data_IF_183485808591
#
_entry.id   IF_183485808591
#
_cell.length_a   1.000
_cell.length_b   1.000
_cell.length_c   1.000
_cell.angle_alpha   90.00
_cell.angle_beta   90.00
_cell.angle_gamma   90.00
#
_symmetry.space_group_name_H-M   'P 1'
#
loop_
_entity.id
_entity.type
_entity.pdbx_description
1 polymer ?
#
# COMPACT_ATOMS: atom_id res chain seq x y z
N UNK A 1 72.30 9.60 -17.09
CA UNK A 1 71.47 8.27 -16.55
C UNK A 1 69.88 8.59 -17.04
N UNK A 2 69.70 7.78 -18.43
CA UNK A 2 68.26 7.98 -19.07
C UNK A 2 67.74 6.77 -18.23
N UNK A 3 66.39 7.23 -17.55
CA UNK A 3 65.32 6.06 -17.21
C UNK A 3 64.58 5.80 -18.32
N UNK A 4 64.45 4.39 -18.97
CA UNK A 4 63.22 3.78 -20.04
C UNK A 4 62.13 3.27 -18.79
N UNK A 5 60.77 4.61 -19.16
CA UNK A 5 59.50 4.23 -18.95
C UNK A 5 59.02 3.08 -19.44
N UNK A 6 57.92 1.64 -19.06
CA UNK A 6 58.07 0.94 -20.01
C UNK A 6 56.53 1.18 -20.14
N UNK A 7 55.89 1.01 -21.07
CA UNK A 7 54.15 0.83 -21.18
C UNK A 7 53.85 0.79 -20.48
N UNK A 8 52.66 1.02 -19.19
CA UNK A 8 51.66 0.94 -18.98
C UNK A 8 50.61 0.63 -19.89
N UNK A 9 50.48 -1.01 -19.91
CA UNK A 9 48.98 -1.67 -20.47
C UNK A 9 47.42 -1.26 -19.74
N UNK A 10 46.83 -0.61 -20.94
CA UNK A 10 45.76 -0.01 -20.76
C UNK A 10 44.76 -1.57 -19.75
N UNK A 11 44.52 -1.68 -18.51
CA UNK A 11 43.68 -2.55 -18.19
C UNK A 11 42.71 -2.53 -18.61
N UNK A 12 41.62 -3.15 -19.12
CA UNK A 12 40.33 -3.67 -19.62
C UNK A 12 39.28 -3.04 -18.73
N UNK A 13 38.25 -2.32 -19.19
CA UNK A 13 37.18 -2.07 -18.19
C UNK A 13 36.66 -3.67 -17.55
N UNK A 14 36.01 -3.14 -16.60
CA UNK A 14 35.39 -4.62 -15.84
C UNK A 14 34.88 -5.07 -16.28
N UNK A 15 34.50 -6.61 -16.92
CA UNK A 15 33.21 -6.99 -17.77
C UNK A 15 31.88 -6.76 -16.80
N UNK A 16 31.04 -6.35 -17.85
CA UNK A 16 29.19 -6.28 -17.12
C UNK A 16 29.50 -7.49 -16.34
N UNK A 17 28.80 -7.18 -15.25
CA UNK A 17 28.32 -8.30 -14.13
C UNK A 17 26.98 -8.96 -14.51
N UNK A 18 27.11 -9.90 -15.19
CA UNK A 18 25.89 -10.66 -16.08
C UNK A 18 25.18 -11.24 -14.76
N UNK A 19 23.74 -10.38 -14.97
CA UNK A 19 22.79 -10.90 -14.22
C UNK A 19 22.22 -11.70 -14.27
N UNK A 20 22.32 -12.69 -12.64
CA UNK A 20 21.94 -13.95 -13.20
C UNK A 20 20.31 -14.12 -13.35
N UNK A 21 20.43 -15.39 -14.42
CA UNK A 21 19.06 -15.45 -15.18
C UNK A 21 17.80 -15.34 -13.89
N UNK A 22 16.68 -14.76 -14.28
CA UNK A 22 16.01 -14.97 -13.10
C UNK A 22 15.10 -16.07 -13.08
N UNK A 23 15.65 -16.61 -12.02
CA UNK A 23 15.08 -18.33 -11.43
C UNK A 23 13.21 -18.28 -11.26
N UNK A 24 12.48 -18.54 -12.34
CA UNK A 24 10.75 -18.09 -12.16
C UNK A 24 10.52 -18.78 -10.93
N UNK A 25 11.25 -19.96 -10.30
CA UNK A 25 10.78 -20.85 -9.27
C UNK A 25 10.89 -19.93 -8.15
N UNK A 26 12.51 -19.02 -8.04
CA UNK A 26 12.91 -18.61 -6.84
C UNK A 26 12.11 -16.99 -6.94
N UNK A 27 11.81 -16.41 -7.88
CA UNK A 27 10.50 -15.07 -7.99
C UNK A 27 9.39 -15.66 -7.56
N UNK A 28 8.73 -16.36 -7.84
CA UNK A 28 7.51 -17.24 -7.35
C UNK A 28 7.40 -17.74 -5.63
N UNK A 29 8.45 -18.12 -5.58
CA UNK A 29 8.63 -18.35 -3.56
C UNK A 29 8.99 -17.16 -3.15
N UNK A 30 9.64 -16.36 -3.42
CA UNK A 30 9.46 -14.97 -3.09
C UNK A 30 8.61 -14.30 -3.27
N UNK A 31 7.72 -14.16 -3.69
CA UNK A 31 6.58 -13.37 -4.05
C UNK A 31 5.40 -14.14 -3.19
N UNK A 32 5.63 -15.38 -3.30
CA UNK A 32 4.16 -15.80 -2.15
C UNK A 32 4.93 -15.14 -0.45
N UNK A 33 6.03 -15.31 -0.43
CA UNK A 33 6.53 -14.98 0.92
C UNK A 33 6.33 -13.54 1.50
N UNK A 34 6.60 -12.79 0.29
CA UNK A 34 6.31 -11.53 0.60
C UNK A 34 4.55 -10.89 0.50
N UNK A 35 4.36 -11.40 0.00
CA UNK A 35 2.26 -11.27 0.08
C UNK A 35 1.61 -11.49 1.06
N UNK A 36 2.36 -13.13 1.59
CA UNK A 36 1.85 -13.64 2.89
C UNK A 36 2.64 -12.64 4.23
N UNK A 37 3.20 -12.33 4.10
CA UNK A 37 4.13 -11.45 5.00
C UNK A 37 3.21 -10.17 5.19
N UNK A 38 2.97 -9.54 4.18
CA UNK A 38 2.27 -8.40 4.01
C UNK A 38 0.71 -8.76 4.35
N UNK A 39 0.21 -9.69 3.85
CA UNK A 39 -1.25 -10.13 4.54
C UNK A 39 -0.85 -10.28 5.94
N UNK A 40 -0.11 -11.02 6.44
CA UNK A 40 0.09 -11.02 7.99
C UNK A 40 0.37 -9.67 9.06
N UNK A 41 0.94 -8.58 7.97
CA UNK A 41 1.38 -7.82 8.57
C UNK A 41 0.07 -6.68 8.37
N UNK A 42 -0.84 -6.95 7.94
CA UNK A 42 -2.02 -6.13 7.58
C UNK A 42 -3.21 -6.08 8.55
N UNK A 43 -3.36 -4.67 9.46
CA UNK A 43 -4.14 -4.46 10.61
C UNK A 43 -5.57 -3.96 9.69
N UNK A 44 -6.61 -4.56 11.28
CA UNK A 44 -7.64 -4.55 10.60
C UNK A 44 -8.34 -2.70 10.81
N UNK A 45 -8.85 -2.23 10.22
CA UNK A 45 -9.51 -0.88 10.24
C UNK A 45 -10.38 -0.36 11.73
N UNK A 46 -11.32 -1.22 12.08
CA UNK A 46 -11.60 -1.37 13.02
C UNK A 46 -11.08 -1.64 14.44
N UNK A 47 -9.97 -1.82 14.61
CA UNK A 47 -8.68 -1.53 15.80
C UNK A 47 -7.83 -0.70 15.29
N UNK A 48 -7.55 -0.29 16.77
CA UNK A 48 -6.33 0.89 16.89
C UNK A 48 -4.94 0.25 16.33
N UNK A 49 -4.21 1.18 15.48
CA UNK A 49 -3.36 0.61 15.18
C UNK A 49 -2.10 0.80 15.88
N UNK A 50 -1.57 -0.39 16.18
CA UNK A 50 0.08 -0.48 16.93
C UNK A 50 1.43 -0.36 16.37
N UNK A 51 1.21 0.00 14.82
CA UNK A 51 2.24 0.48 13.93
C UNK A 51 2.48 2.08 13.68
N UNK A 52 3.04 2.94 13.70
CA UNK A 52 3.60 4.23 13.48
C UNK A 52 3.68 4.77 12.04
N UNK A 53 2.81 5.01 11.08
CA UNK A 53 3.37 5.56 9.68
C UNK A 53 3.60 7.10 9.85
N UNK A 54 4.35 7.33 9.67
CA UNK A 54 4.58 8.95 9.47
C UNK A 54 5.06 9.44 8.03
N UNK A 55 4.24 10.48 7.96
CA UNK A 55 4.37 11.15 6.80
C UNK A 55 5.42 11.84 6.70
N UNK A 56 6.54 11.97 5.68
CA UNK A 56 7.64 12.61 5.60
C UNK A 56 7.47 14.03 5.21
N UNK A 57 6.28 14.08 4.35
CA UNK A 57 6.43 15.79 3.91
C UNK A 57 4.88 15.63 3.73
N UNK A 58 4.17 16.97 3.33
CA UNK A 58 2.90 17.71 3.48
C UNK A 58 2.25 17.20 2.19
N UNK A 59 1.32 16.41 2.67
CA UNK A 59 0.68 15.45 1.04
C UNK A 59 -0.48 15.56 1.71
N UNK A 60 -1.56 14.83 0.68
CA UNK A 60 -3.24 14.86 0.56
C UNK A 60 -2.86 13.39 0.39
N UNK A 61 -4.34 12.36 1.56
CA UNK A 61 -4.41 11.22 1.60
C UNK A 61 -5.74 10.84 0.88
N UNK A 62 -6.05 9.70 -0.10
CA UNK A 62 -6.97 9.27 -0.72
C UNK A 62 -7.34 8.22 0.41
N UNK A 63 -9.07 8.49 0.45
CA UNK A 63 -9.63 7.55 1.62
C UNK A 63 -11.07 7.36 0.77
N UNK A 64 -11.20 5.92 0.22
CA UNK A 64 -11.82 5.46 -0.27
C UNK A 64 -13.28 5.03 0.37
N UNK A 65 -14.77 5.77 -0.11
CA UNK A 65 -15.71 5.71 0.51
C UNK A 65 -16.43 4.37 0.74
N UNK A 66 -15.53 3.44 -0.68
CA UNK A 66 -16.34 1.75 -0.27
C UNK A 66 -15.53 0.79 -1.32
N UNK A 67 -15.71 -0.24 -1.26
CA UNK A 67 -14.88 -1.16 -2.09
C UNK A 67 -14.96 -1.02 -3.05
N UNK A 68 -13.31 -0.76 -3.84
CA UNK A 68 -13.25 -0.49 -4.88
C UNK A 68 -13.70 1.05 -5.19
N UNK A 69 -13.71 1.93 -4.33
CA UNK A 69 -13.80 3.65 -4.54
C UNK A 69 -14.99 3.76 -5.52
N UNK A 70 -16.30 2.98 -5.27
CA UNK A 70 -16.96 3.04 -6.52
C UNK A 70 -17.92 4.20 -6.38
N UNK A 71 -18.38 4.11 -4.28
CA UNK A 71 -18.94 5.81 -4.54
C UNK A 71 -18.24 6.75 -4.19
N UNK A 72 -17.04 6.73 -4.67
CA UNK A 72 -15.85 7.85 -4.26
C UNK A 72 -14.81 7.66 -3.40
N UNK A 73 -13.99 8.53 -3.59
CA UNK A 73 -13.34 8.69 -2.22
C UNK A 73 -13.62 10.60 -1.44
N UNK A 74 -12.96 10.34 -0.21
CA UNK A 74 -12.33 11.31 0.64
C UNK A 74 -10.91 11.50 0.11
N UNK A 75 -10.72 13.09 0.12
CA UNK A 75 -9.54 13.31 0.09
C UNK A 75 -9.22 14.27 1.59
N UNK A 76 -8.35 14.08 2.23
CA UNK A 76 -7.50 15.22 3.22
C UNK A 76 -6.31 15.32 2.92
N UNK A 77 -5.84 16.22 3.40
CA UNK A 77 -4.25 16.98 3.83
C UNK A 77 -4.00 16.31 4.98
N UNK A 78 -2.67 15.79 5.06
CA UNK A 78 -1.88 14.94 5.79
C UNK A 78 -1.07 16.28 5.90
N UNK A 79 -0.02 16.81 7.24
CA UNK A 79 1.02 17.30 7.55
C UNK A 79 2.16 16.92 7.81
N UNK A 80 3.44 17.17 7.24
CA UNK A 80 4.45 16.56 7.51
C UNK A 80 4.73 15.86 9.46
N UNK A 81 5.77 15.11 9.54
CA UNK A 81 5.16 14.38 11.21
C UNK A 81 3.90 13.93 11.34
N UNK A 82 3.07 13.80 10.37
CA UNK A 82 1.50 13.09 11.20
C UNK A 82 1.29 11.47 10.68
N UNK A 83 1.09 11.02 11.94
CA UNK A 83 0.79 9.81 11.82
C UNK A 83 -0.72 8.98 10.73
N UNK A 84 -0.20 8.43 9.69
CA UNK A 84 -1.07 8.15 8.67
C UNK A 84 -1.99 7.01 9.05
N UNK A 85 -1.46 6.16 9.96
CA UNK A 85 -2.75 5.05 10.55
C UNK A 85 -3.10 5.51 11.54
N UNK A 86 -3.24 6.54 12.35
CA UNK A 86 -3.80 6.57 13.12
C UNK A 86 -5.01 7.95 12.07
N UNK A 87 -4.53 8.66 11.40
CA UNK A 87 -5.46 9.40 10.38
C UNK A 87 -6.44 8.70 9.73
N UNK A 88 -6.37 7.64 9.11
CA UNK A 88 -6.76 6.24 8.60
C UNK A 88 -7.91 5.94 9.50
N UNK A 89 -7.24 5.58 10.73
CA UNK A 89 -8.75 4.83 11.57
C UNK A 89 -9.38 5.69 12.35
N UNK A 90 -9.05 7.16 12.08
CA UNK A 90 -10.36 8.11 12.97
C UNK A 90 -11.41 8.11 11.77
N UNK A 91 -10.64 8.56 10.46
CA UNK A 91 -11.62 8.47 9.48
C UNK A 91 -12.40 7.35 9.60
N UNK A 92 -12.26 5.85 9.32
CA UNK A 92 -13.11 5.03 9.37
C UNK A 92 -14.00 4.62 10.50
N UNK A 93 -13.90 4.83 11.27
CA UNK A 93 -14.44 4.66 12.97
C UNK A 93 -15.27 5.23 12.90
N UNK A 94 -15.19 6.30 12.46
CA UNK A 94 -16.31 7.38 12.71
C UNK A 94 -17.78 7.12 11.84
N UNK A 95 -18.72 7.26 12.48
CA UNK A 95 -20.15 6.93 12.36
C UNK A 95 -20.37 7.73 11.56
N UNK A 96 -21.34 7.06 10.67
CA UNK A 96 -21.96 7.85 9.74
C UNK A 96 -23.35 7.76 9.66
N UNK A 97 -24.39 9.31 10.37
CA UNK A 97 -25.89 9.19 10.07
C UNK A 97 -26.11 8.92 8.76
N UNK A 98 -27.45 7.89 8.79
CA UNK A 98 -28.11 7.29 7.84
C UNK A 98 -28.52 8.60 6.57
N UNK A 99 -28.52 9.72 7.25
CA UNK A 99 -29.70 10.71 6.80
C UNK A 99 -28.35 11.68 5.73
N UNK A 100 -26.69 11.32 6.31
CA UNK A 100 -26.32 11.89 5.48
C UNK A 100 -25.97 10.95 4.19
N UNK A 101 -26.22 9.43 4.60
CA UNK A 101 -26.42 8.58 3.42
C UNK A 101 -27.30 8.74 2.36
N UNK A 102 -28.35 9.22 3.03
CA UNK A 102 -29.55 9.47 1.70
C UNK A 102 -29.34 10.33 0.66
N UNK A 103 -28.27 10.78 0.52
CA UNK A 103 -27.95 11.68 -0.72
C UNK A 103 -27.56 10.74 -1.94
N UNK A 104 -28.29 9.94 -2.04
CA UNK A 104 -27.69 9.05 -3.51
C UNK A 104 -26.85 7.79 -3.78
N UNK A 105 -25.61 7.83 -2.91
CA UNK A 105 -24.26 7.64 -3.26
C UNK A 105 -23.76 6.83 -2.30
N UNK A 106 -24.80 6.13 -1.14
CA UNK A 106 -24.05 4.79 -0.62
C UNK A 106 -25.57 3.97 0.23
N UNK A 107 -25.61 3.29 -1.14
CA UNK A 107 -26.65 2.28 -0.96
C UNK A 107 -26.36 1.14 0.69
N UNK A 108 -26.39 1.69 1.46
CA UNK A 108 -26.55 0.67 3.05
C UNK A 108 -27.37 -0.17 2.85
N UNK A 109 -27.21 -1.64 3.39
CA UNK A 109 -27.81 -2.64 3.29
C UNK A 109 -27.32 -3.58 4.63
N UNK A 110 -27.92 -3.07 5.57
CA UNK A 110 -27.36 -2.58 7.20
C UNK A 110 -28.42 -2.75 8.07
N UNK A 111 -29.75 -3.48 8.22
CA UNK A 111 -30.81 -3.96 9.56
C UNK A 111 -29.93 -4.01 11.01
N UNK A 112 -29.65 -2.53 11.68
CA UNK A 112 -29.49 -3.59 13.04
C UNK A 112 -30.97 -2.71 14.03
N UNK A 113 -31.51 -3.69 14.99
CA UNK A 113 -32.47 -3.10 15.86
C UNK A 113 -32.49 -1.74 16.17
N UNK A 114 -31.35 -1.38 16.82
CA UNK A 114 -31.08 0.06 17.55
C UNK A 114 -31.05 1.29 17.08
N UNK A 115 -31.48 1.49 15.78
CA UNK A 115 -30.84 3.14 15.10
C UNK A 115 -29.79 2.84 14.27
N UNK A 116 -29.48 2.66 12.86
CA UNK A 116 -28.25 1.76 11.90
C UNK A 116 -27.26 3.60 11.88
N UNK A 117 -26.41 3.21 12.81
CA UNK A 117 -25.23 3.96 12.90
C UNK A 117 -24.49 3.18 12.51
N UNK A 118 -23.97 3.23 11.18
CA UNK A 118 -22.84 2.24 9.83
C UNK A 118 -21.92 2.82 10.33
N UNK A 119 -20.68 2.13 10.71
CA UNK A 119 -19.10 2.99 10.64
C UNK A 119 -18.96 2.86 9.17
N UNK A 120 -17.45 4.05 8.58
CA UNK A 120 -17.41 3.78 7.57
C UNK A 120 -16.69 2.96 6.99
N UNK A 121 -15.78 2.26 8.00
CA UNK A 121 -14.92 0.83 7.05
C UNK A 121 -16.26 0.04 6.86
N UNK A 122 -17.34 -0.12 7.08
CA UNK A 122 -18.44 -0.90 6.85
C UNK A 122 -18.89 -1.13 5.25
N UNK A 123 -18.10 -0.20 4.60
CA UNK A 123 -18.49 -0.22 3.08
C UNK A 123 -17.71 -0.50 2.46
N UNK A 124 -16.10 -0.86 3.05
CA UNK A 124 -15.06 -0.97 2.18
C UNK A 124 -15.13 -2.83 1.90
N UNK A 125 -15.60 -3.52 2.71
CA UNK A 125 -15.44 -5.01 3.06
C UNK A 125 -15.87 -5.54 3.84
N UNK A 126 -16.23 -7.00 3.97
CA UNK A 126 -16.07 -7.64 4.95
C UNK A 126 -15.01 -7.72 5.93
N UNK A 127 -13.80 -7.76 5.49
CA UNK A 127 -12.84 -7.54 6.53
C UNK A 127 -11.66 -6.62 6.10
N UNK A 128 -11.85 -5.30 6.16
CA UNK A 128 -11.06 -4.43 5.53
C UNK A 128 -9.89 -4.45 6.24
N UNK A 129 -8.24 -4.49 5.92
CA UNK A 129 -7.55 -4.64 6.14
C UNK A 129 -6.48 -3.67 5.39
N UNK A 130 -5.18 -2.60 6.10
CA UNK A 130 -4.56 -1.94 5.67
C UNK A 130 -3.25 -2.09 5.53
N UNK A 131 -2.96 -3.36 4.57
CA UNK A 131 -1.60 -3.41 3.97
C UNK A 131 -0.36 -2.90 3.74
N UNK A 132 -0.46 -1.55 3.60
CA UNK A 132 0.27 -0.10 3.66
C UNK A 132 -0.15 0.92 2.57
N UNK A 133 0.70 1.58 2.20
CA UNK A 133 0.55 2.95 1.65
C UNK A 133 1.12 3.40 0.32
N UNK A 134 0.49 3.72 -0.75
CA UNK A 134 1.56 3.86 -2.26
C UNK A 134 1.74 5.49 -1.75
N UNK A 135 2.56 5.82 -2.72
CA UNK A 135 3.08 7.32 -2.60
C UNK A 135 3.21 7.64 -4.44
N UNK A 136 2.16 8.62 -4.77
CA UNK A 136 2.29 8.25 -6.36
C UNK A 136 3.20 9.19 -6.15
N UNK A 137 3.76 9.91 -7.90
CA UNK A 137 4.59 10.71 -8.25
C UNK A 137 4.21 12.23 -7.99
N UNK A 138 3.14 12.48 -8.30
CA UNK A 138 2.57 13.41 -7.75
C UNK A 138 2.69 14.06 -6.33
N UNK A 139 3.38 12.92 -5.41
CA UNK A 139 3.18 13.11 -3.96
C UNK A 139 2.17 12.61 -2.60
N UNK A 140 1.15 11.83 -3.65
CA UNK A 140 -0.46 11.86 -3.21
C UNK A 140 -0.54 10.33 -2.37
N UNK A 141 -1.32 10.38 -1.15
CA UNK A 141 -1.09 9.22 -0.80
C UNK A 141 -2.22 8.06 -1.18
N UNK A 142 -1.88 7.07 -1.76
CA UNK A 142 -3.08 5.28 -1.73
C UNK A 142 -3.29 5.06 -0.78
N UNK A 143 -4.02 4.56 -0.22
CA UNK A 143 -4.15 3.21 0.53
C UNK A 143 -3.92 2.34 0.22
N UNK A 144 -3.20 1.19 0.45
CA UNK A 144 -3.16 -0.19 0.13
C UNK A 144 -4.11 -1.22 0.99
N UNK A 145 -5.37 -1.69 0.38
CA UNK A 145 -6.23 -2.34 0.83
C UNK A 145 -6.12 -3.60 1.07
N UNK A 146 -6.19 -5.00 1.93
CA UNK A 146 -6.57 -6.28 2.02
C UNK A 146 -7.47 -6.87 2.70
N UNK A 147 -8.75 -7.40 1.72
CA UNK A 147 -9.51 -7.87 2.52
C UNK A 147 -9.59 -9.14 2.97
N UNK A 148 -9.63 -9.70 3.96
CA UNK A 148 -9.04 -10.96 4.94
C UNK A 148 -10.09 -12.42 4.12
N UNK A 149 -11.38 -11.72 4.05
CA UNK A 149 -12.78 -12.75 3.64
C UNK A 149 -12.56 -12.87 2.24
N UNK A 150 -12.53 -11.87 1.48
CA UNK A 150 -12.68 -11.98 0.03
C UNK A 150 -11.18 -12.17 -0.85
N UNK A 151 -10.03 -12.45 0.03
CA UNK A 151 -8.59 -12.71 0.02
C UNK A 151 -8.55 -11.52 -1.77
N UNK A 152 -8.82 -10.91 -1.30
CA UNK A 152 -8.95 -9.53 -2.65
C UNK A 152 -8.15 -8.38 -1.91
N UNK A 153 -7.14 -8.00 -2.84
CA UNK A 153 -6.36 -6.64 -2.78
C UNK A 153 -6.63 -5.68 -3.89
N UNK A 154 -6.94 -4.59 -3.36
CA UNK A 154 -6.87 -3.22 -4.11
C UNK A 154 -6.42 -1.78 -3.43
N UNK A 155 -6.80 -0.75 -4.42
CA UNK A 155 -5.92 0.39 -4.08
C UNK A 155 -6.91 1.31 -4.91
N UNK A 156 -7.67 2.57 -4.54
CA UNK A 156 -8.66 3.21 -5.23
C UNK A 156 -9.79 2.52 -6.08
N UNK A 157 -9.74 2.41 -7.39
CA UNK A 157 -10.58 1.65 -8.39
C UNK A 157 -10.15 0.46 -8.83
N UNK A 158 -9.21 -0.02 -8.40
CA UNK A 158 -8.43 -1.38 -9.27
C UNK A 158 -7.58 -2.65 -8.14
N UNK A 159 -7.98 -3.12 -8.64
CA UNK A 159 -7.22 -4.57 -7.61
C UNK A 159 -5.56 -4.42 -8.14
N UNK A 160 -4.41 -4.70 -7.10
CA UNK A 160 -3.68 -4.60 -7.29
C UNK A 160 -2.25 -5.73 -7.15
N UNK A 161 -1.54 -6.05 -7.46
CA UNK A 161 -0.97 -7.09 -6.88
C UNK A 161 0.90 -7.30 -6.56
N UNK A 162 1.34 -7.56 -5.72
CA UNK A 162 2.50 -7.82 -5.17
C UNK A 162 2.99 -8.35 -7.14
N UNK A 163 4.69 -7.30 -6.99
CA UNK A 163 5.40 -7.56 -7.42
C UNK A 163 6.68 -7.44 -7.27
N UNK A 164 7.75 -8.74 -7.24
CA UNK A 164 9.20 -8.48 -6.78
C UNK A 164 10.26 -8.71 -7.35
N UNK A 165 11.21 -7.35 -7.41
CA UNK A 165 12.28 -7.16 -8.08
C UNK A 165 13.84 -8.57 -7.15
N UNK A 166 14.52 -8.21 -8.40
CA UNK A 166 15.85 -8.72 -7.57
C UNK A 166 16.87 -7.06 -7.34
N UNK A 167 16.73 -7.05 -6.12
CA UNK A 167 17.88 -6.10 -5.88
C UNK A 167 19.21 -6.71 -5.91
N UNK A 168 20.43 -5.43 -5.89
CA UNK A 168 21.53 -5.14 -6.30
C UNK A 168 22.43 -5.76 -5.48
N UNK A 169 21.77 -6.10 -4.27
CA UNK A 169 22.07 -7.20 -2.85
C UNK A 169 21.83 -8.83 -3.56
N UNK A 170 21.27 -9.07 -4.52
CA UNK A 170 20.17 -10.19 -4.77
C UNK A 170 20.01 -11.08 -3.67
N UNK A 171 18.83 -10.25 -2.86
CA UNK A 171 17.64 -9.93 -2.26
C UNK A 171 16.52 -9.57 -3.11
N UNK A 172 15.34 -10.42 -2.80
CA UNK A 172 13.85 -10.00 -3.70
C UNK A 172 13.49 -9.07 -2.30
N UNK A 173 13.21 -7.96 -3.48
CA UNK A 173 12.70 -6.68 -2.90
C UNK A 173 11.18 -6.10 -3.35
N UNK A 174 10.49 -5.88 -2.57
CA UNK A 174 8.89 -5.66 -3.20
C UNK A 174 9.14 -4.39 -4.20
N UNK A 175 8.42 -5.00 -5.30
CA UNK A 175 8.59 -3.59 -6.61
C UNK A 175 7.16 -3.06 -6.14
N UNK A 176 7.36 -1.69 -5.49
CA UNK A 176 6.75 -0.73 -5.19
C UNK A 176 6.71 -0.01 -6.89
N UNK A 177 5.43 0.19 -7.20
CA UNK A 177 5.33 0.22 -8.56
C UNK A 177 5.28 1.65 -8.90
#
# INVERSE_FOLDING_TARGET
>A
MAFKSEPIEPSLPPAPIQKPPVDKEARSKALKIVTDYRRATAWQVHRWPYDKRVAEDKTKIHLPRSYLAKTGEDVKNVWAGADLNQIVHQHYIKTVKIEDLSTDRMKGNFVTPDNISAERHEFLGPDPRIAGYFFDVDGEIHVKWWDSFLQDQWMDKTKWKFDVRLGDDGKWVEKDD
#
